data_IF_176322163298
#
_entry.id   IF_176322163298
#
_cell.length_a   1.000
_cell.length_b   1.000
_cell.length_c   1.000
_cell.angle_alpha   90.00
_cell.angle_beta   90.00
_cell.angle_gamma   90.00
#
_symmetry.space_group_name_H-M   'P 1'
#
loop_
_entity.id
_entity.type
_entity.pdbx_description
1 polymer ?
#
# COMPACT_ATOMS: atom_id res chain seq x y z
N UNK A 1 -29.09 23.15 20.22
CA UNK A 1 -27.58 23.50 19.02
C UNK A 1 -27.28 21.92 19.24
N UNK A 2 -27.80 21.20 18.02
CA UNK A 2 -27.22 19.57 17.96
C UNK A 2 -25.73 19.54 17.70
N UNK A 3 -25.09 18.87 18.23
CA UNK A 3 -23.93 18.57 17.33
C UNK A 3 -23.72 17.39 16.42
N UNK A 4 -23.83 17.61 15.31
CA UNK A 4 -23.44 16.16 14.18
C UNK A 4 -22.03 15.77 14.45
N UNK A 5 -22.33 14.52 15.44
CA UNK A 5 -21.21 13.98 15.45
C UNK A 5 -20.43 13.25 14.04
N UNK A 6 -19.51 13.67 12.99
CA UNK A 6 -19.37 13.64 11.73
C UNK A 6 -18.77 12.03 11.80
N UNK A 7 -19.08 10.77 11.35
CA UNK A 7 -18.85 9.35 11.70
C UNK A 7 -17.96 9.36 10.78
N UNK A 8 -16.37 9.31 11.28
CA UNK A 8 -15.58 8.59 10.49
C UNK A 8 -15.40 7.41 9.75
N UNK A 9 -16.49 6.95 8.99
CA UNK A 9 -16.53 5.68 8.11
C UNK A 9 -14.98 5.23 7.55
N UNK A 10 -14.24 5.31 9.08
CA UNK A 10 -13.08 4.42 8.66
C UNK A 10 -13.59 3.47 8.40
N UNK A 11 -13.05 2.73 7.05
CA UNK A 11 -13.56 0.81 6.39
C UNK A 11 -12.71 0.33 7.27
N UNK A 12 -13.47 -0.61 8.22
CA UNK A 12 -12.13 -1.66 8.90
C UNK A 12 -11.19 -2.80 8.07
N UNK A 13 -10.65 -2.97 7.97
CA UNK A 13 -9.88 -3.78 7.66
C UNK A 13 -10.37 -4.89 6.94
N UNK A 14 -11.24 -6.05 7.52
CA UNK A 14 -12.23 -6.31 6.93
C UNK A 14 -13.05 -6.43 5.88
N UNK A 15 -13.73 -5.01 6.04
CA UNK A 15 -14.26 -4.82 5.20
C UNK A 15 -13.43 -4.34 3.83
N UNK A 16 -12.31 -3.76 3.59
CA UNK A 16 -11.55 -3.98 2.81
C UNK A 16 -11.07 -5.02 2.33
N UNK A 17 -10.91 -5.74 2.58
CA UNK A 17 -10.34 -6.80 2.38
C UNK A 17 -11.67 -7.87 1.94
N UNK A 18 -12.72 -7.60 2.69
CA UNK A 18 -14.07 -8.31 1.96
C UNK A 18 -14.37 -7.38 0.47
N UNK A 19 -14.12 -5.95 0.20
CA UNK A 19 -14.47 -5.59 -0.92
C UNK A 19 -13.80 -5.89 -2.40
N UNK A 20 -12.33 -6.01 -1.99
CA UNK A 20 -11.49 -6.67 -2.87
C UNK A 20 -11.54 -8.18 -3.08
N UNK A 21 -11.92 -8.97 -2.43
CA UNK A 21 -12.46 -10.16 -2.71
C UNK A 21 -13.53 -9.95 -3.39
N UNK A 22 -14.93 -9.50 -3.21
CA UNK A 22 -15.62 -9.11 -4.05
C UNK A 22 -15.55 -8.75 -5.01
N UNK A 23 -14.54 -7.79 -5.16
CA UNK A 23 -14.29 -7.38 -7.05
C UNK A 23 -13.20 -8.29 -7.62
N UNK A 24 -12.32 -9.18 -6.84
CA UNK A 24 -11.89 -10.48 -7.80
C UNK A 24 -12.72 -11.72 -7.64
N UNK A 25 -14.08 -11.71 -7.44
CA UNK A 25 -14.94 -12.71 -7.81
C UNK A 25 -15.40 -13.33 -9.05
N UNK A 26 -14.95 -12.52 -9.85
CA UNK A 26 -15.10 -12.72 -10.91
C UNK A 26 -13.97 -13.22 -12.25
N UNK A 27 -12.46 -13.02 -11.62
CA UNK A 27 -11.55 -13.07 -12.27
C UNK A 27 -11.12 -15.02 -12.13
N UNK A 28 -11.29 -15.96 -11.83
CA UNK A 28 -11.15 -17.50 -11.37
C UNK A 28 -11.05 -17.97 -10.86
N UNK A 29 -10.45 -19.27 -10.38
CA UNK A 29 -11.08 -20.26 -9.37
C UNK A 29 -10.28 -19.53 -8.01
N UNK A 30 -11.48 -19.98 -7.12
CA UNK A 30 -11.29 -19.00 -5.61
C UNK A 30 -10.38 -19.12 -4.60
N UNK A 31 -9.46 -20.08 -5.21
CA UNK A 31 -8.27 -20.19 -4.12
C UNK A 31 -7.03 -19.42 -5.08
N UNK A 32 -7.06 -19.32 -6.12
CA UNK A 32 -5.61 -18.42 -6.75
C UNK A 32 -5.92 -16.98 -6.55
N UNK A 33 -7.52 -16.58 -6.42
CA UNK A 33 -7.71 -15.02 -6.34
C UNK A 33 -7.43 -14.67 -4.76
N UNK A 34 -7.69 -15.74 -3.73
CA UNK A 34 -7.37 -15.52 -2.30
C UNK A 34 -5.79 -15.19 -1.93
N UNK A 35 -5.28 -15.31 -2.61
CA UNK A 35 -3.52 -15.40 -2.74
C UNK A 35 -2.97 -14.23 -3.31
N UNK A 36 -3.87 -13.90 -4.25
CA UNK A 36 -4.16 -12.65 -5.41
C UNK A 36 -4.01 -11.38 -4.15
N UNK A 37 -5.10 -11.19 -3.40
CA UNK A 37 -5.76 -10.02 -2.86
C UNK A 37 -4.74 -10.12 -1.50
N UNK A 38 -4.23 -11.49 -0.92
CA UNK A 38 -3.61 -11.34 0.34
C UNK A 38 -2.34 -10.53 -0.30
N UNK A 39 -1.41 -11.05 -1.35
CA UNK A 39 -0.05 -10.54 -2.01
C UNK A 39 -0.42 -8.76 -2.14
N UNK A 40 -2.12 -8.68 -2.61
CA UNK A 40 -2.36 -7.06 -3.19
C UNK A 40 -2.28 -6.31 -1.90
N UNK A 41 -2.55 -6.87 -0.42
CA UNK A 41 -3.09 -6.21 0.87
C UNK A 41 -1.83 -5.80 1.28
N UNK A 42 -0.78 -7.11 1.06
CA UNK A 42 0.31 -7.03 1.75
C UNK A 42 1.46 -5.65 1.15
N UNK A 43 1.45 -5.55 -0.59
CA UNK A 43 1.70 -4.87 -0.88
C UNK A 43 1.95 -3.73 -0.52
N UNK A 44 0.01 -3.27 -0.37
CA UNK A 44 -0.55 -1.73 0.08
C UNK A 44 0.22 -1.57 1.56
N UNK A 45 0.14 -2.75 2.48
CA UNK A 45 0.97 -2.41 3.72
C UNK A 45 2.22 -1.93 4.01
N UNK A 46 2.96 -3.03 2.54
CA UNK A 46 4.63 -2.28 2.75
C UNK A 46 4.68 -1.03 2.28
N UNK A 47 3.54 -0.94 1.69
CA UNK A 47 4.02 0.93 0.41
C UNK A 47 3.94 1.70 1.49
N UNK A 48 2.33 2.16 2.77
CA UNK A 48 1.96 3.08 3.43
C UNK A 48 2.98 2.84 4.60
N UNK A 49 4.01 1.91 5.39
CA UNK A 49 4.62 1.57 5.82
C UNK A 49 6.44 2.22 5.40
N UNK A 50 6.49 1.96 4.63
CA UNK A 50 7.51 2.71 3.69
C UNK A 50 7.30 4.21 3.39
N UNK A 51 6.01 4.51 3.30
CA UNK A 51 6.12 6.05 2.84
C UNK A 51 5.50 6.99 4.31
N UNK A 52 4.86 6.25 5.37
CA UNK A 52 5.30 6.85 6.75
C UNK A 52 6.64 6.96 7.37
N UNK A 53 7.38 5.90 6.72
CA UNK A 53 9.06 5.94 6.76
C UNK A 53 9.75 7.08 6.14
N UNK A 54 9.57 7.32 5.47
CA UNK A 54 10.21 7.98 4.48
C UNK A 54 10.09 9.49 4.19
N UNK A 55 8.71 9.57 5.01
CA UNK A 55 8.11 11.03 5.51
C UNK A 55 8.70 11.29 6.66
N UNK A 56 9.05 10.19 7.74
CA UNK A 56 9.58 10.82 9.27
C UNK A 56 11.27 10.96 9.09
N UNK A 57 11.90 10.39 8.01
CA UNK A 57 13.20 10.60 7.35
C UNK A 57 13.41 11.81 7.11
N UNK A 58 12.00 12.41 6.18
CA UNK A 58 12.18 13.91 5.29
C UNK A 58 12.26 14.74 6.69
N UNK A 59 11.35 14.36 7.81
CA UNK A 59 11.31 15.25 8.70
C UNK A 59 12.21 15.66 9.71
N UNK A 60 13.26 13.85 9.51
CA UNK A 60 14.24 13.95 10.35
C UNK A 60 15.64 14.80 9.90
N UNK A 61 15.90 14.41 8.55
CA UNK A 61 17.10 14.98 8.07
C UNK A 61 16.85 16.03 6.40
N UNK A 62 15.36 16.31 6.77
CA UNK A 62 15.55 16.86 5.65
C UNK A 62 15.18 15.97 4.10
N UNK A 63 14.66 16.66 2.56
CA UNK A 63 14.93 16.16 1.58
C UNK A 63 16.35 15.62 0.57
N UNK A 64 17.18 15.35 1.61
CA UNK A 64 18.50 14.97 1.02
C UNK A 64 18.19 13.12 0.20
N UNK A 65 18.42 13.45 -1.03
CA UNK A 65 18.25 12.32 -1.62
C UNK A 65 19.57 10.79 -1.28
N UNK A 66 20.11 11.29 -0.26
CA UNK A 66 21.26 10.61 0.31
C UNK A 66 20.82 9.79 1.17
N UNK A 67 20.09 10.34 2.12
CA UNK A 67 19.08 9.26 3.22
C UNK A 67 18.11 8.87 2.86
N UNK A 68 17.00 8.95 1.47
CA UNK A 68 16.15 8.54 1.41
C UNK A 68 16.03 7.65 0.55
N UNK A 69 17.33 7.16 -0.36
CA UNK A 69 17.51 6.22 -1.00
C UNK A 69 18.08 5.20 -0.07
N UNK A 70 18.84 5.41 1.12
CA UNK A 70 19.53 4.37 1.65
C UNK A 70 18.78 3.11 2.59
N UNK A 71 18.71 2.17 1.58
CA UNK A 71 17.75 1.35 2.75
C UNK A 71 18.61 0.81 4.06
N UNK A 72 19.25 1.20 4.66
CA UNK A 72 19.82 0.97 6.38
C UNK A 72 18.71 1.72 7.06
N UNK A 73 18.25 2.78 6.48
CA UNK A 73 17.70 3.61 7.67
C UNK A 73 16.05 3.02 7.80
N UNK A 74 15.21 2.59 6.49
CA UNK A 74 14.37 1.87 6.91
C UNK A 74 14.14 0.35 7.30
N UNK A 75 15.24 -0.73 7.30
CA UNK A 75 15.54 -1.23 7.88
C UNK A 75 15.75 -0.94 9.51
N UNK A 76 16.50 -0.34 9.69
CA UNK A 76 16.43 0.25 11.27
C UNK A 76 14.87 0.21 12.48
N UNK A 77 13.97 0.31 11.37
CA UNK A 77 12.92 0.73 11.94
C UNK A 77 11.48 -0.55 11.56
N UNK A 78 12.23 -1.77 10.60
CA UNK A 78 11.71 -3.00 10.39
C UNK A 78 10.68 -2.43 9.33
N UNK A 79 11.41 -1.50 8.17
CA UNK A 79 10.64 -1.45 7.08
C UNK A 79 11.34 -1.79 6.08
N UNK A 80 10.60 -2.50 4.95
CA UNK A 80 10.98 -2.76 4.07
C UNK A 80 11.28 -1.70 3.08
N UNK A 81 12.97 -1.56 2.56
CA UNK A 81 13.30 -0.49 1.31
C UNK A 81 12.60 -0.61 0.40
N UNK A 82 11.40 -0.10 -0.51
CA UNK A 82 11.13 -0.39 -1.84
C UNK A 82 11.40 0.75 -2.57
N UNK A 83 11.99 -0.40 -3.81
CA UNK A 83 12.59 0.17 -4.88
C UNK A 83 11.32 0.91 -5.81
N UNK A 84 11.58 1.80 -6.94
CA UNK A 84 10.68 3.04 -7.21
C UNK A 84 9.22 1.88 -7.95
N UNK A 85 9.50 1.03 -8.89
CA UNK A 85 8.55 0.09 -9.86
C UNK A 85 7.49 -0.74 -8.64
N UNK A 86 8.27 -0.74 -7.15
CA UNK A 86 7.50 -1.60 -6.53
C UNK A 86 6.25 -1.11 -5.27
N UNK A 87 6.70 0.63 -5.53
CA UNK A 87 5.84 1.76 -4.57
C UNK A 87 4.68 1.63 -5.41
N UNK A 88 3.82 1.52 -4.37
CA UNK A 88 2.33 1.70 -4.24
C UNK A 88 1.63 2.21 -5.07
N UNK A 89 2.02 3.66 -5.09
CA UNK A 89 1.92 4.82 -6.63
C UNK A 89 2.20 4.42 -7.53
N UNK A 90 3.45 3.78 -8.16
CA UNK A 90 3.33 2.83 -9.03
C UNK A 90 3.00 2.23 -10.03
N UNK A 91 2.06 1.03 -9.14
CA UNK A 91 1.90 -0.22 -9.20
C UNK A 91 0.17 0.73 -9.37
N UNK A 92 -0.69 1.56 -8.81
CA UNK A 92 -2.03 1.95 -8.99
C UNK A 92 -1.91 2.95 -10.31
N UNK A 93 -0.42 3.62 -10.41
CA UNK A 93 -0.59 4.24 -11.79
C UNK A 93 -0.46 3.60 -12.90
N UNK A 94 -0.08 1.98 -13.04
CA UNK A 94 0.17 1.42 -14.05
C UNK A 94 -0.99 0.22 -14.01
N UNK A 95 -1.68 -0.03 -13.16
CA UNK A 95 -2.74 -1.45 -12.80
C UNK A 95 -3.79 -0.89 -14.21
N UNK A 96 -3.92 0.25 -14.85
CA UNK A 96 -4.81 0.15 -16.19
C UNK A 96 -3.77 0.00 -17.95
N UNK A 97 -2.61 -0.50 -17.56
CA UNK A 97 -1.70 -0.42 -18.42
C UNK A 97 -1.87 -1.74 -19.18
N UNK A 98 -2.27 -1.63 -20.78
CA UNK A 98 -2.45 -2.90 -21.33
C UNK A 98 -1.44 -4.32 -21.35
N UNK A 99 -0.83 -4.03 -20.57
CA UNK A 99 0.63 -4.93 -20.66
C UNK A 99 1.02 -5.79 -19.92
N UNK A 100 0.09 -5.75 -18.54
CA UNK A 100 0.16 -6.58 -17.59
C UNK A 100 -0.99 -7.80 -17.49
N UNK A 101 -1.84 -7.75 -18.59
CA UNK A 101 -2.94 -9.43 -19.25
C UNK A 101 -2.63 -9.44 -20.13
N UNK A 102 -1.57 -10.61 -19.83
CA UNK A 102 -1.22 -12.09 -20.29
C UNK A 102 -2.08 -13.54 -20.47
#
# INVERSE_FOLDING_TARGET
>A
MSKNNKQENGQTLESILFNCRNALRGAGGTEKNRDAVIGLVFIKFAGDKFEKRRKELKEEYGDIPAFLEKKSFYLAKNVFYLQEHCRWSYIVKEANSNDIAV
#
